data_IF_392534482254
#
_entry.id   IF_392534482254
#
_cell.length_a   1.000
_cell.length_b   1.000
_cell.length_c   1.000
_cell.angle_alpha   90.00
_cell.angle_beta   90.00
_cell.angle_gamma   90.00
#
_symmetry.space_group_name_H-M   'P 1'
#
loop_
_entity.id
_entity.type
_entity.pdbx_description
1 polymer ?
#
# COMPACT_ATOMS: atom_id res chain seq x y z
N UNK A 1 -17.14 7.37 -12.01
CA UNK A 1 -17.46 6.44 -11.15
C UNK A 1 -16.27 6.52 -10.39
N UNK A 2 -16.38 6.70 -8.84
CA UNK A 2 -15.70 7.13 -7.87
C UNK A 2 -15.06 5.98 -6.71
N UNK A 3 -14.09 5.58 -7.01
CA UNK A 3 -12.86 4.16 -6.66
C UNK A 3 -11.91 4.77 -5.49
N UNK A 4 -12.66 4.56 -4.50
CA UNK A 4 -11.81 5.05 -2.89
C UNK A 4 -12.51 3.34 -2.08
N UNK A 5 -11.18 3.26 -1.70
CA UNK A 5 -10.92 2.30 -0.64
C UNK A 5 -10.71 2.38 0.25
N UNK A 6 -10.68 1.16 1.77
CA UNK A 6 -9.69 1.26 2.78
C UNK A 6 -8.41 0.35 2.73
N UNK A 7 -7.61 0.71 3.11
CA UNK A 7 -6.34 -0.45 4.03
C UNK A 7 -7.11 -1.97 4.44
N UNK A 8 -7.18 -2.88 3.48
CA UNK A 8 -7.87 -4.32 4.26
C UNK A 8 -6.99 -5.07 5.63
N UNK A 9 -6.58 -3.76 6.09
CA UNK A 9 -6.79 -4.54 7.85
C UNK A 9 -6.56 -3.22 8.59
N UNK A 10 -6.52 -3.38 9.50
CA UNK A 10 -5.87 -1.90 10.84
C UNK A 10 -4.52 -2.30 10.97
N UNK A 11 -3.68 -0.80 11.32
CA UNK A 11 -2.63 -0.97 11.27
C UNK A 11 -1.72 -0.81 10.37
N UNK A 12 -0.15 -0.97 11.04
CA UNK A 12 0.71 -0.72 10.02
C UNK A 12 1.34 -1.78 9.91
N UNK A 13 1.44 -2.16 8.21
CA UNK A 13 1.81 -3.44 7.62
C UNK A 13 2.76 -2.89 6.51
N UNK A 14 4.02 -3.32 6.40
CA UNK A 14 4.94 -2.89 5.08
C UNK A 14 4.49 -3.49 3.78
N UNK A 15 4.63 -2.33 2.46
CA UNK A 15 4.48 -3.65 1.31
C UNK A 15 6.08 -3.88 1.59
N UNK A 16 5.36 -5.42 0.70
CA UNK A 16 6.82 -6.35 0.03
C UNK A 16 6.76 -6.49 -0.85
N UNK A 17 6.08 -6.30 -1.58
CA UNK A 17 5.79 -5.98 -3.01
C UNK A 17 4.76 -5.40 -3.62
N UNK A 18 5.56 -4.34 -4.53
CA UNK A 18 4.36 -3.63 -5.11
C UNK A 18 3.73 -4.03 -6.58
N UNK A 19 2.80 -3.32 -7.19
CA UNK A 19 2.09 -3.67 -8.49
C UNK A 19 2.94 -3.10 -9.51
N UNK A 20 3.00 -4.76 -10.61
CA UNK A 20 4.17 -4.55 -11.53
C UNK A 20 5.53 -5.11 -11.68
N UNK A 21 5.78 -5.79 -10.16
CA UNK A 21 7.04 -6.46 -9.70
C UNK A 21 7.24 -7.55 -10.29
N UNK A 22 8.38 -7.95 -10.60
CA UNK A 22 9.06 -9.09 -11.36
C UNK A 22 8.46 -9.79 -12.11
N UNK A 23 8.24 -8.98 -13.38
CA UNK A 23 7.55 -9.58 -14.51
C UNK A 23 7.68 -10.70 -15.29
N UNK A 24 9.27 -11.30 -14.86
CA UNK A 24 9.69 -12.67 -14.85
C UNK A 24 8.84 -14.03 -14.59
N UNK A 25 8.53 -13.83 -13.23
CA UNK A 25 7.86 -14.39 -12.24
C UNK A 25 6.63 -14.41 -12.63
N UNK A 26 5.63 -13.28 -12.81
CA UNK A 26 4.05 -13.66 -13.08
C UNK A 26 4.17 -13.87 -14.35
N UNK A 27 5.07 -13.76 -15.66
CA UNK A 27 5.04 -14.38 -16.87
C UNK A 27 4.10 -15.51 -16.85
N UNK A 28 4.86 -16.56 -16.10
CA UNK A 28 4.14 -17.87 -15.84
C UNK A 28 2.81 -17.76 -15.59
N UNK A 29 1.83 -17.04 -14.75
CA UNK A 29 0.65 -16.54 -14.47
C UNK A 29 -0.39 -15.83 -15.97
N UNK A 30 0.82 -15.81 -16.90
CA UNK A 30 0.31 -15.24 -18.06
C UNK A 30 -0.12 -13.26 -17.95
N UNK A 31 0.51 -12.81 -16.85
CA UNK A 31 0.44 -11.62 -16.19
C UNK A 31 2.11 -10.85 -16.34
N UNK A 32 2.13 -8.84 -17.33
CA UNK A 32 3.27 -8.66 -17.29
C UNK A 32 3.73 -8.14 -15.55
N UNK A 33 3.33 -8.35 -14.90
CA UNK A 33 3.96 -8.23 -13.47
C UNK A 33 3.10 -8.50 -12.38
N UNK A 34 3.38 -8.89 -11.23
CA UNK A 34 2.74 -8.84 -10.30
C UNK A 34 1.33 -7.97 -10.35
N UNK A 35 0.30 -8.68 -10.15
CA UNK A 35 -1.07 -8.14 -10.37
C UNK A 35 -1.53 -7.39 -9.00
N UNK A 36 -1.70 -6.94 -8.17
CA UNK A 36 -1.95 -6.40 -7.16
C UNK A 36 -0.83 -5.91 -5.82
N UNK A 37 -0.96 -6.12 -4.72
CA UNK A 37 0.44 -4.99 -3.41
C UNK A 37 0.02 -6.58 -2.34
N UNK A 38 1.24 -6.39 -2.23
CA UNK A 38 1.79 -7.62 -0.97
C UNK A 38 2.02 -6.66 0.49
N UNK A 39 1.45 -7.36 1.12
CA UNK A 39 1.55 -6.72 2.89
C UNK A 39 2.02 -7.59 3.87
N UNK A 40 3.02 -7.48 4.19
CA UNK A 40 3.37 -8.33 5.38
C UNK A 40 3.06 -8.46 6.40
N UNK A 41 2.06 -8.93 6.55
CA UNK A 41 1.52 -9.35 7.44
C UNK A 41 1.33 -10.92 8.23
N UNK A 42 2.07 -10.69 9.58
CA UNK A 42 2.00 -12.11 10.29
C UNK A 42 0.93 -12.72 10.21
N UNK A 43 1.22 -14.36 9.84
CA UNK A 43 -0.27 -15.90 10.14
C UNK A 43 -1.42 -14.81 11.08
N UNK A 44 -2.67 -15.33 10.68
CA UNK A 44 -3.53 -14.85 11.99
C UNK A 44 -4.09 -13.39 11.99
N UNK A 45 -3.35 -12.64 11.12
CA UNK A 45 -4.24 -10.63 11.58
C UNK A 45 -5.31 -11.05 10.56
N UNK A 46 -5.92 -10.42 11.28
CA UNK A 46 -7.60 -9.62 11.06
C UNK A 46 -7.47 -9.03 9.44
N UNK A 47 -8.22 -9.94 8.22
CA UNK A 47 -8.14 -9.09 7.18
C UNK A 47 -9.75 -8.84 7.19
N UNK A 48 -9.40 -7.17 6.52
CA UNK A 48 -10.99 -6.82 6.37
C UNK A 48 -11.19 -5.86 5.07
N UNK A 49 -12.96 -6.14 4.81
CA UNK A 49 -13.17 -5.48 3.23
C UNK A 49 -12.72 -3.87 3.33
N UNK A 50 -12.04 -3.77 1.73
CA UNK A 50 -11.84 -2.73 1.48
C UNK A 50 -12.79 -1.87 1.21
N UNK A 51 -13.82 -2.43 1.40
CA UNK A 51 -15.43 -1.42 0.56
C UNK A 51 -16.56 -2.48 1.06
N UNK A 52 -17.68 -1.28 1.01
CA UNK A 52 -19.13 -2.29 1.05
C UNK A 52 -19.02 -2.72 -0.46
N UNK A 53 -19.81 -4.20 0.02
CA UNK A 53 -20.14 -4.87 -1.27
C UNK A 53 -20.73 -6.49 -0.66
N UNK A 54 -20.23 -7.53 -1.59
CA UNK A 54 -20.99 -8.95 -1.41
C UNK A 54 -19.65 -9.68 -2.01
N UNK A 55 -19.99 -11.26 -1.42
CA UNK A 55 -18.55 -12.07 -1.39
C UNK A 55 -19.35 -12.58 -2.85
N UNK A 56 -18.80 -12.63 -3.86
CA UNK A 56 -18.73 -12.89 -5.45
C UNK A 56 -18.05 -14.55 -5.43
N UNK A 57 -16.67 -14.52 -4.36
CA UNK A 57 -16.09 -16.02 -4.89
C UNK A 57 -15.36 -16.10 -3.67
N UNK A 58 -14.95 -17.54 -2.67
CA UNK A 58 -14.45 -18.31 -2.32
C UNK A 58 -13.74 -19.28 -2.90
N UNK A 59 -12.36 -19.05 -2.74
CA UNK A 59 -11.62 -20.48 -3.56
C UNK A 59 -10.00 -20.68 -2.88
N UNK A 60 -9.59 -22.01 -3.54
CA UNK A 60 -8.83 -22.01 -3.15
C UNK A 60 -7.93 -22.78 -4.53
N UNK A 61 -6.42 -21.55 -4.41
CA UNK A 61 -5.46 -22.10 -5.66
C UNK A 61 -4.05 -22.39 -5.10
N UNK A 62 -3.92 -23.61 -4.84
CA UNK A 62 -2.95 -23.89 -4.09
C UNK A 62 -1.52 -23.43 -5.18
N UNK A 63 -1.40 -23.31 -6.22
CA UNK A 63 -0.29 -22.52 -7.23
C UNK A 63 -0.44 -21.45 -7.53
N UNK A 64 -1.13 -20.51 -6.77
CA UNK A 64 -1.35 -18.89 -7.14
C UNK A 64 -1.98 -18.29 -5.73
N UNK A 65 -3.36 -17.91 -5.24
CA UNK A 65 -3.75 -16.92 -4.32
C UNK A 65 -3.96 -18.03 -3.02
N UNK A 66 -3.43 -19.26 -2.97
CA UNK A 66 -3.48 -20.19 -1.73
C UNK A 66 -5.22 -20.05 -1.65
N UNK A 67 -5.67 -19.99 -0.01
CA UNK A 67 -7.25 -19.78 -0.01
C UNK A 67 -7.79 -18.02 -0.40
N UNK A 68 -8.01 -17.55 -0.80
CA UNK A 68 -8.73 -16.14 -1.44
C UNK A 68 -10.53 -15.72 -1.20
N UNK A 69 -10.38 -14.95 -1.13
CA UNK A 69 -12.13 -14.10 -1.39
C UNK A 69 -11.83 -13.16 -2.23
N UNK A 70 -13.11 -12.99 -3.28
CA UNK A 70 -13.58 -11.70 -4.31
C UNK A 70 -14.26 -11.19 -3.54
N UNK A 71 -14.62 -10.10 -3.33
CA UNK A 71 -15.67 -9.06 -2.96
C UNK A 71 -16.17 -8.47 -4.36
N UNK A 72 -17.19 -8.46 -4.53
CA UNK A 72 -17.98 -7.10 -5.84
C UNK A 72 -18.43 -6.15 -4.75
N UNK A 73 -18.17 -4.82 -5.52
CA UNK A 73 -18.45 -3.70 -5.06
C UNK A 73 -19.29 -2.79 -5.97
N UNK A 74 -19.50 -1.60 -6.21
CA UNK A 74 -20.26 -0.87 -6.64
C UNK A 74 -19.08 -0.71 -7.77
N UNK A 75 -19.27 -1.21 -8.94
CA UNK A 75 -18.25 -0.83 -10.37
C UNK A 75 -17.23 -1.76 -10.34
N UNK A 76 -16.32 -2.03 -8.97
CA UNK A 76 -15.01 -2.66 -8.95
C UNK A 76 -15.11 -4.25 -8.16
N UNK A 77 -13.99 -4.87 -8.31
CA UNK A 77 -13.67 -5.98 -7.57
C UNK A 77 -12.65 -5.94 -6.43
N UNK A 78 -12.64 -6.60 -5.65
CA UNK A 78 -11.04 -6.35 -4.96
C UNK A 78 -11.15 -8.69 -4.58
N UNK A 79 -9.62 -8.07 -4.77
CA UNK A 79 -9.33 -9.68 -3.89
C UNK A 79 -8.32 -9.60 -2.98
N UNK A 80 -8.24 -10.92 -2.34
CA UNK A 80 -7.70 -11.00 -0.88
C UNK A 80 -7.06 -12.08 -0.92
N UNK A 81 -5.57 -12.54 -0.91
CA UNK A 81 -5.26 -14.26 -1.12
C UNK A 81 -4.05 -14.51 -0.09
N UNK A 82 -3.82 -15.30 0.08
CA UNK A 82 -2.71 -16.45 0.94
C UNK A 82 -3.60 -16.25 2.32
N UNK A 83 -4.22 -16.63 2.20
CA UNK A 83 -5.58 -16.25 3.64
C UNK A 83 -5.32 -17.66 4.27
N UNK A 84 -5.27 -17.93 5.90
CA UNK A 84 -5.29 -18.70 6.66
C UNK A 84 -6.70 -19.51 7.00
N UNK A 85 -7.58 -18.56 6.96
CA UNK A 85 -9.34 -19.12 7.02
C UNK A 85 -10.02 -17.90 6.30
N UNK A 86 -11.47 -18.01 5.46
CA UNK A 86 -12.02 -17.14 5.21
C UNK A 86 -13.23 -17.58 5.97
N UNK A 87 -13.74 -16.20 6.95
CA UNK A 87 -14.77 -15.84 7.67
C UNK A 87 -15.98 -15.98 7.38
N UNK A 88 -16.36 -15.53 5.94
CA UNK A 88 -17.53 -15.30 5.71
C UNK A 88 -18.29 -16.37 4.40
N UNK A 89 -19.13 -16.69 4.02
CA UNK A 89 -19.81 -17.23 3.27
C UNK A 89 -20.82 -16.04 1.42
N UNK A 90 -20.68 -17.30 0.48
CA UNK A 90 -21.23 -16.43 -0.76
C UNK A 90 -22.55 -15.57 -0.09
N UNK A 91 -22.89 -14.64 -0.98
CA UNK A 91 -23.89 -14.09 -1.12
C UNK A 91 -24.33 -13.02 0.23
N UNK A 92 -22.85 -13.00 1.08
CA UNK A 92 -23.26 -12.41 2.39
C UNK A 92 -22.76 -10.64 2.02
N UNK A 93 -23.84 -9.65 2.68
CA UNK A 93 -23.34 -8.57 2.41
C UNK A 93 -22.21 -8.15 3.29
N UNK A 94 -21.32 -7.36 2.89
CA UNK A 94 -20.15 -6.89 3.52
C UNK A 94 -20.12 -5.67 3.42
N UNK A 95 -19.72 -4.92 4.69
CA UNK A 95 -19.62 -3.76 4.96
C UNK A 95 -18.23 -3.46 5.16
N UNK A 96 -17.66 -2.01 4.64
CA UNK A 96 -16.02 -1.78 4.59
C UNK A 96 -15.86 -1.76 6.08
N UNK A 97 -14.63 -2.46 6.53
CA UNK A 97 -13.86 -2.77 7.58
C UNK A 97 -14.82 -4.08 8.59
N UNK A 98 -15.35 -4.59 7.65
CA UNK A 98 -16.04 -6.03 8.05
C UNK A 98 -14.86 -6.79 8.02
N UNK A 99 -14.56 -7.91 9.01
CA UNK A 99 -13.28 -9.14 9.38
C UNK A 99 -14.05 -10.18 8.23
N UNK A 100 -13.56 -10.47 7.31
CA UNK A 100 -13.78 -11.16 5.92
C UNK A 100 -12.71 -12.65 6.03
N UNK A 101 -11.33 -12.49 7.03
CA UNK A 101 -10.56 -13.60 6.93
C UNK A 101 -9.38 -13.23 7.58
N UNK A 102 -8.61 -13.86 7.88
CA UNK A 102 -7.21 -14.02 8.71
C UNK A 102 -5.92 -14.19 7.54
N UNK A 103 -4.95 -13.26 7.58
CA UNK A 103 -3.94 -13.55 6.60
C UNK A 103 -2.78 -14.70 7.27
N UNK A 104 -2.20 -15.55 6.20
CA UNK A 104 -1.05 -16.35 6.16
C UNK A 104 0.18 -16.52 5.16
N UNK A 105 0.39 -17.82 4.64
CA UNK A 105 1.00 -17.65 4.00
C UNK A 105 0.47 -19.23 2.79
N UNK A 106 -0.50 -19.37 2.51
CA UNK A 106 -1.66 -20.14 1.78
C UNK A 106 -0.74 -20.10 -0.32
N UNK A 107 -0.63 -21.12 -0.76
CA UNK A 107 -0.37 -20.82 -2.20
C UNK A 107 0.89 -20.67 -2.38
N UNK A 108 1.02 -20.00 -3.56
CA UNK A 108 1.68 -19.16 -4.25
C UNK A 108 2.74 -17.89 -3.39
N UNK A 109 3.23 -18.07 -2.28
CA UNK A 109 3.88 -17.55 -1.24
C UNK A 109 5.50 -17.89 -0.82
N UNK A 110 5.84 -16.88 -0.18
CA UNK A 110 7.32 -17.37 0.13
C UNK A 110 7.28 -16.52 2.07
N UNK A 111 6.49 -16.20 2.46
CA UNK A 111 6.16 -15.96 3.70
C UNK A 111 4.89 -15.28 3.63
N UNK A 112 4.73 -15.21 5.40
CA UNK A 112 3.09 -14.75 5.55
C UNK A 112 2.87 -13.10 4.98
N UNK A 113 1.79 -13.15 4.54
CA UNK A 113 1.47 -11.83 4.01
C UNK A 113 0.33 -11.80 3.12
N UNK A 114 -0.67 -10.37 3.39
CA UNK A 114 -1.56 -10.62 2.32
C UNK A 114 -1.36 -9.91 1.09
N UNK A 115 -1.97 -10.88 0.29
CA UNK A 115 -1.91 -10.10 -1.52
C UNK A 115 -3.29 -9.75 -1.93
N UNK A 116 -3.02 -8.00 -2.23
CA UNK A 116 -4.03 -7.62 -2.42
C UNK A 116 -4.66 -7.22 -4.13
N UNK A 117 -5.56 -7.12 -4.39
CA UNK A 117 -5.92 -6.79 -5.78
C UNK A 117 -7.20 -5.85 -5.56
N UNK A 118 -7.31 -4.59 -6.48
CA UNK A 118 -8.45 -3.93 -6.92
C UNK A 118 -8.54 -4.01 -8.31
N UNK A 119 -9.47 -4.24 -8.86
CA UNK A 119 -10.03 -4.84 -10.16
C UNK A 119 -10.84 -3.92 -10.74
N UNK A 120 -11.20 -2.98 -11.59
CA UNK A 120 -11.57 -2.27 -12.28
C UNK A 120 -12.09 -2.35 -14.08
N UNK A 121 -13.11 -2.96 -14.32
CA UNK A 121 -13.42 -3.49 -15.49
C UNK A 121 -13.11 -1.97 -16.56
N UNK A 122 -12.62 -2.00 -17.67
CA UNK A 122 -12.21 -1.33 -18.70
C UNK A 122 -11.22 -0.18 -18.13
N UNK A 123 -10.87 -0.15 -17.04
CA UNK A 123 -9.58 1.12 -16.65
C UNK A 123 -8.35 0.92 -17.63
N UNK A 124 -7.87 1.93 -18.11
CA UNK A 124 -6.63 2.15 -19.13
C UNK A 124 -5.54 1.96 -18.39
N UNK A 125 -4.70 0.82 -18.97
CA UNK A 125 -3.40 0.32 -18.38
C UNK A 125 -3.63 -0.96 -17.09
N UNK A 126 -4.89 -1.03 -17.04
CA UNK A 126 -5.06 -2.29 -16.38
C UNK A 126 -4.25 -3.80 -16.83
N UNK A 127 -4.65 -4.29 -16.44
CA UNK A 127 -3.83 -6.13 -16.90
C UNK A 127 -5.47 -6.85 -16.88
N UNK A 128 -5.47 -8.19 -17.90
CA UNK A 128 -5.90 -8.83 -18.35
C UNK A 128 -7.30 -9.36 -17.72
N UNK A 129 -7.46 -9.17 -16.22
CA UNK A 129 -9.05 -9.19 -15.56
C UNK A 129 -9.33 -7.74 -14.93
N UNK A 130 -8.64 -6.83 -15.26
CA UNK A 130 -9.11 -5.28 -14.70
C UNK A 130 -8.21 -5.03 -13.83
N UNK A 131 -6.85 -6.02 -13.51
CA UNK A 131 -6.55 -5.47 -12.35
C UNK A 131 -5.54 -3.89 -12.21
N UNK A 132 -5.25 -2.98 -11.69
CA UNK A 132 -4.59 -1.69 -11.07
C UNK A 132 -3.92 -1.75 -10.14
N UNK A 133 -2.98 -1.04 -9.80
CA UNK A 133 -2.32 -0.89 -8.70
C UNK A 133 -3.12 -0.05 -7.46
N UNK A 134 -3.12 -0.98 -6.56
CA UNK A 134 -4.89 -0.65 -5.60
C UNK A 134 -4.01 0.92 -4.43
N UNK A 135 -2.55 0.91 -4.62
CA UNK A 135 -2.09 2.03 -3.69
C UNK A 135 -3.21 3.77 -4.66
N UNK A 136 -3.07 3.71 -5.50
CA UNK A 136 -3.58 5.21 -6.23
C UNK A 136 -5.16 4.99 -5.74
N UNK A 137 -5.79 4.74 -5.38
CA UNK A 137 -7.15 4.09 -5.19
C UNK A 137 -7.46 4.18 -3.33
N UNK A 138 -6.76 4.29 -2.67
CA UNK A 138 -6.31 4.41 -1.61
C UNK A 138 -6.98 5.80 -1.24
N UNK A 139 -8.42 5.97 0.35
CA UNK A 139 -8.79 7.22 0.39
C UNK A 139 -7.38 7.52 1.63
N UNK A 140 -6.91 8.49 1.06
CA UNK A 140 -6.30 8.98 2.09
C UNK A 140 -7.06 9.11 3.93
N UNK A 141 -6.38 8.45 4.72
CA UNK A 141 -6.82 8.41 5.77
C UNK A 141 -7.55 10.25 6.65
N UNK A 142 -8.87 10.08 6.67
CA UNK A 142 -9.31 11.16 6.84
C UNK A 142 -9.25 11.28 8.56
N UNK A 143 -7.60 11.53 8.94
CA UNK A 143 -7.61 11.73 10.31
C UNK A 143 -7.97 13.00 10.31
N UNK A 144 -8.94 13.08 11.81
CA UNK A 144 -9.74 14.49 12.00
C UNK A 144 -8.26 15.17 12.84
N UNK A 145 -8.26 16.19 11.62
CA UNK A 145 -7.13 17.22 11.75
C UNK A 145 -7.75 18.55 11.16
N UNK A 146 -7.24 19.75 12.19
CA UNK A 146 -8.39 20.86 11.63
C UNK A 146 -7.66 21.55 10.31
N UNK A 147 -8.53 22.44 10.13
CA UNK A 147 -8.22 23.01 8.56
C UNK A 147 -7.06 23.76 8.80
N UNK A 148 -7.22 24.22 7.35
CA UNK A 148 -6.29 25.40 6.38
C UNK A 148 -4.87 25.65 6.73
N UNK A 149 -3.97 25.28 5.59
CA UNK A 149 -3.30 26.48 5.07
C UNK A 149 -2.31 26.15 3.98
N UNK A 150 -3.00 26.58 2.60
CA UNK A 150 -2.28 26.60 1.43
C UNK A 150 -0.52 27.30 2.01
N UNK A 151 0.22 26.60 1.38
CA UNK A 151 1.38 27.63 0.75
C UNK A 151 2.03 27.38 -0.59
N UNK A 152 2.08 28.40 -1.20
CA UNK A 152 2.71 28.34 -2.59
C UNK A 152 4.15 28.20 -2.95
N UNK A 153 5.22 28.02 -3.98
CA UNK A 153 6.16 27.78 -4.22
C UNK A 153 6.71 28.86 -4.59
N UNK A 154 8.29 28.97 -4.49
CA UNK A 154 9.28 29.38 -4.81
C UNK A 154 10.78 29.35 -3.75
N UNK A 155 12.04 29.21 -4.70
CA UNK A 155 13.16 29.60 -4.28
C UNK A 155 14.22 28.97 -3.60
N UNK A 156 15.14 28.76 -4.21
CA UNK A 156 16.72 27.71 -3.91
C UNK A 156 17.46 28.71 -3.71
N UNK A 157 17.41 28.69 -1.72
CA UNK A 157 18.10 28.35 -0.55
C UNK A 157 18.12 27.47 -0.13
N UNK A 158 19.43 26.79 0.59
CA UNK A 158 19.13 26.06 1.72
C UNK A 158 18.68 26.57 2.99
N UNK A 159 17.60 26.31 2.93
CA UNK A 159 16.59 26.43 4.15
C UNK A 159 17.32 26.32 5.12
N UNK A 160 17.35 27.15 6.60
CA UNK A 160 18.25 26.60 7.58
C UNK A 160 17.96 25.02 8.18
N UNK A 161 18.58 24.33 8.62
CA UNK A 161 18.09 23.14 9.15
C UNK A 161 16.23 22.96 10.17
N UNK A 162 15.47 22.63 9.28
CA UNK A 162 14.15 22.62 10.50
C UNK A 162 13.59 21.60 11.46
N UNK A 163 15.27 20.41 11.53
CA UNK A 163 14.82 19.72 12.88
C UNK A 163 15.76 18.78 12.39
N UNK A 164 15.67 18.00 13.32
CA UNK A 164 16.60 16.23 13.04
C UNK A 164 15.49 15.30 13.13
N UNK A 165 15.92 14.07 12.62
CA UNK A 165 14.80 12.84 12.88
C UNK A 165 16.20 11.82 12.98
N UNK A 166 14.97 10.99 13.21
CA UNK A 166 15.45 8.97 13.18
C UNK A 166 14.70 8.35 12.34
N UNK A 167 15.32 7.76 11.84
CA UNK A 167 14.78 6.81 10.77
C UNK A 167 14.28 5.47 11.03
N UNK A 168 12.86 5.27 11.26
CA UNK A 168 12.20 4.19 12.10
C UNK A 168 12.17 2.79 11.44
N UNK A 169 12.34 3.18 9.90
CA UNK A 169 12.59 1.14 9.28
C UNK A 169 13.92 1.04 8.39
N UNK A 170 13.75 -0.45 8.44
CA UNK A 170 14.94 -1.09 7.92
C UNK A 170 15.98 -0.46 6.84
N UNK A 171 15.00 0.09 5.84
CA UNK A 171 15.47 0.88 4.64
C UNK A 171 14.58 2.10 4.32
N UNK A 172 14.88 3.28 3.99
CA UNK A 172 14.16 4.19 3.62
C UNK A 172 14.86 5.17 2.65
N UNK A 173 14.24 4.80 1.28
CA UNK A 173 14.47 5.18 0.26
C UNK A 173 14.96 6.87 0.30
N UNK A 174 15.59 6.98 0.10
CA UNK A 174 16.30 8.58 -0.88
C UNK A 174 16.27 8.77 -2.36
N UNK A 175 16.04 9.88 -2.32
CA UNK A 175 15.08 9.95 -3.60
C UNK A 175 14.99 11.98 -4.51
N UNK A 176 15.64 11.77 -5.78
CA UNK A 176 15.66 13.47 -6.97
C UNK A 176 14.31 14.01 -5.83
N UNK A 177 12.92 13.96 -6.15
CA UNK A 177 12.13 14.22 -5.51
C UNK A 177 10.85 13.81 -4.86
N UNK A 178 10.41 14.90 -4.40
CA UNK A 178 9.43 14.01 -3.20
C UNK A 178 8.56 13.53 -3.61
N UNK A 179 8.54 12.48 -4.31
CA UNK A 179 7.89 11.26 -4.81
C UNK A 179 8.10 10.04 -4.83
N UNK A 180 7.66 9.17 -4.98
CA UNK A 180 7.54 7.40 -4.97
C UNK A 180 7.82 7.27 -6.10
N UNK A 181 8.13 7.69 -7.70
CA UNK A 181 8.58 7.84 -8.71
C UNK A 181 9.58 8.17 -9.42
N UNK A 182 10.17 9.54 -8.08
CA UNK A 182 11.80 9.85 -8.53
C UNK A 182 13.08 8.63 -8.53
N UNK A 183 13.56 9.08 -9.28
CA UNK A 183 15.09 8.21 -8.84
C UNK A 183 15.51 8.17 -7.37
N UNK A 184 15.82 6.84 -7.30
CA UNK A 184 16.79 6.57 -5.97
C UNK A 184 18.22 6.87 -6.00
N UNK A 185 18.43 7.75 -4.88
CA UNK A 185 19.88 7.78 -5.13
C UNK A 185 20.52 7.32 -4.14
N UNK A 186 20.13 7.13 -2.81
CA UNK A 186 20.63 6.43 -1.75
C UNK A 186 19.43 5.91 -1.03
N UNK A 187 20.11 5.12 0.38
CA UNK A 187 19.09 4.70 1.40
C UNK A 187 19.47 5.00 2.84
N UNK A 188 18.88 5.43 3.76
CA UNK A 188 19.00 5.33 5.12
C UNK A 188 18.52 3.96 5.85
N UNK A 189 19.04 3.87 6.92
CA UNK A 189 19.00 2.54 7.78
C UNK A 189 18.26 2.69 9.04
N UNK A 190 17.73 1.93 9.36
CA UNK A 190 17.18 1.73 11.07
C UNK A 190 17.84 2.81 11.98
N UNK A 191 17.50 3.50 12.74
CA UNK A 191 18.70 4.48 13.55
C UNK A 191 19.28 5.08 13.43
N UNK A 192 19.42 5.23 11.79
CA UNK A 192 20.04 6.81 11.35
C UNK A 192 19.37 7.81 11.95
N UNK A 193 20.40 8.85 12.00
CA UNK A 193 19.79 10.04 12.16
C UNK A 193 20.24 11.27 11.36
N UNK A 194 19.39 11.66 11.06
CA UNK A 194 19.29 12.74 9.94
C UNK A 194 18.80 13.74 9.86
N UNK A 195 19.46 15.05 9.47
CA UNK A 195 19.41 16.41 9.30
C UNK A 195 18.03 16.71 8.53
N UNK A 196 17.01 17.40 8.85
CA UNK A 196 15.95 17.68 8.00
C UNK A 196 16.07 19.39 7.48
N UNK A 197 16.50 19.45 6.08
CA UNK A 197 16.92 20.81 5.47
C UNK A 197 15.71 21.47 5.37
N UNK A 198 14.08 20.95 5.00
CA UNK A 198 13.27 21.14 4.42
C UNK A 198 11.67 20.20 4.47
N UNK A 199 11.29 20.87 4.59
CA UNK A 199 9.32 19.40 4.97
C UNK A 199 8.63 20.29 3.73
N UNK A 200 8.21 18.93 2.86
CA UNK A 200 6.82 19.06 2.37
C UNK A 200 5.56 19.02 2.98
N UNK A 201 4.85 19.75 3.44
CA UNK A 201 3.57 19.30 4.21
C UNK A 201 2.46 18.51 3.90
N UNK A 202 2.04 18.88 2.42
CA UNK A 202 0.88 18.01 1.98
C UNK A 202 1.73 16.73 1.46
N UNK A 203 2.68 16.30 1.21
CA UNK A 203 2.92 15.09 1.03
C UNK A 203 3.90 14.44 1.76
N UNK A 204 3.72 14.89 3.12
CA UNK A 204 4.78 14.68 4.47
C UNK A 204 5.77 13.77 4.10
N UNK A 205 6.74 14.70 3.19
CA UNK A 205 8.50 14.65 2.40
C UNK A 205 9.44 15.70 3.43
N UNK A 206 10.37 14.97 3.56
CA UNK A 206 11.69 15.81 3.87
C UNK A 206 12.68 15.82 3.28
N UNK A 207 13.81 16.81 3.01
CA UNK A 207 14.94 16.52 2.58
C UNK A 207 15.81 16.89 2.78
N UNK A 208 16.64 15.69 3.12
CA UNK A 208 18.43 15.44 3.93
C UNK A 208 19.19 16.22 2.75
N UNK A 209 20.14 16.13 3.72
CA UNK A 209 21.55 16.15 2.22
C UNK A 209 21.86 15.57 1.36
N UNK A 210 20.92 14.18 1.35
CA UNK A 210 21.30 13.13 0.37
C UNK A 210 20.46 13.14 -0.46
N UNK A 211 19.18 13.88 -0.39
CA UNK A 211 17.72 13.73 -0.89
C UNK A 211 16.72 13.99 -0.31
N UNK A 212 15.82 13.46 -0.89
CA UNK A 212 14.49 13.24 -0.31
C UNK A 212 13.82 11.87 -0.11
N UNK A 213 13.21 12.23 1.59
CA UNK A 213 13.09 11.03 1.75
C UNK A 213 11.33 10.88 2.08
N UNK A 214 10.36 10.04 2.77
CA UNK A 214 9.43 9.92 3.16
C UNK A 214 9.59 10.16 4.72
N UNK A 215 8.54 11.55 4.94
CA UNK A 215 8.53 11.10 6.98
C UNK A 215 7.49 10.58 6.98
N UNK A 216 6.60 10.94 6.49
CA UNK A 216 5.28 10.06 6.25
C UNK A 216 4.62 9.52 5.05
N UNK A 217 4.41 8.48 5.22
CA UNK A 217 3.65 8.03 3.41
C UNK A 217 2.78 6.50 3.76
N UNK A 218 1.50 6.58 2.90
CA UNK A 218 0.50 5.76 3.18
C UNK A 218 0.06 5.44 5.14
N UNK A 219 0.24 6.88 5.70
CA UNK A 219 -0.04 6.58 6.93
C UNK A 219 0.94 6.24 7.75
N UNK A 220 2.13 5.68 7.25
CA UNK A 220 3.20 5.04 7.96
C UNK A 220 4.14 6.20 8.38
N UNK A 221 4.50 6.58 9.86
CA UNK A 221 5.77 7.29 9.87
C UNK A 221 7.08 6.54 9.85
N UNK A 222 7.82 6.95 8.69
CA UNK A 222 9.09 6.58 8.77
C UNK A 222 10.14 7.20 9.10
N UNK A 223 9.96 8.44 9.53
CA UNK A 223 10.88 8.97 10.78
C UNK A 223 10.21 10.20 12.06
N UNK A 224 10.95 9.53 13.17
CA UNK A 224 10.88 10.34 14.28
C UNK A 224 11.16 11.35 14.17
N UNK A 225 10.58 12.69 13.86
CA UNK A 225 11.12 13.74 14.10
C UNK A 225 11.10 14.38 15.31
N UNK A 226 12.45 14.99 15.26
CA UNK A 226 12.98 15.79 16.98
C UNK A 226 13.29 17.24 16.85
#
# INVERSE_FOLDING_TARGET
MNVAIRLPFDGGYPVTQLFGENPDIYSQFGKPGHNGVDFGLPTGTPVLAAADGKVTRLGNDPNGYGKYIVLQHDGFQTLYGHLQEVKVSVTEPIHEGDTIGLSDNTGFSTGPHLHFELRIPGFPGAYSAGEVDPLQFLRAIEASAPADTEYQSDNNQPTPAQGKGIVLVNKLNIRAKPHTNAEILDFYKKGDEIVILERKVVEEWVRTEKGWCARVYNGWEYIDVR
#
